data_IF_499148403279
#
_entry.id   IF_499148403279
#
_cell.length_a   1.000
_cell.length_b   1.000
_cell.length_c   1.000
_cell.angle_alpha   90.00
_cell.angle_beta   90.00
_cell.angle_gamma   90.00
#
_symmetry.space_group_name_H-M   'P 1'
#
loop_
_entity.id
_entity.type
_entity.pdbx_description
1 polymer ?
#
# COMPACT_ATOMS: atom_id res chain seq x y z
N UNK A 1 9.95 -16.69 9.38
CA UNK A 1 8.91 -17.28 8.73
C UNK A 1 7.46 -17.46 9.83
N UNK A 2 6.96 -16.61 9.67
CA UNK A 2 5.78 -16.11 11.23
C UNK A 2 4.05 -15.85 9.79
N UNK A 3 3.24 -16.39 10.66
CA UNK A 3 2.03 -15.90 10.19
C UNK A 3 1.17 -15.42 10.93
N UNK A 4 0.53 -14.32 11.02
CA UNK A 4 -0.70 -13.35 11.60
C UNK A 4 -1.58 -13.81 11.07
N UNK A 5 -2.77 -14.83 11.29
CA UNK A 5 -3.87 -15.13 10.50
C UNK A 5 -4.99 -15.21 11.11
N UNK A 6 -6.30 -14.46 10.80
CA UNK A 6 -7.46 -15.14 11.26
C UNK A 6 -7.84 -14.13 12.09
N UNK A 7 -7.68 -13.01 12.78
CA UNK A 7 -7.20 -12.24 14.24
C UNK A 7 -8.51 -10.92 13.50
N UNK A 8 -9.07 -10.67 14.23
CA UNK A 8 -9.49 -9.35 14.55
C UNK A 8 -9.07 -7.98 15.45
N UNK A 9 -8.55 -7.32 14.53
CA UNK A 9 -7.19 -5.99 15.03
C UNK A 9 -7.77 -4.79 15.30
N UNK A 10 -8.66 -4.31 16.24
CA UNK A 10 -9.06 -2.73 16.43
C UNK A 10 -9.30 -1.89 16.84
N UNK A 11 -9.17 -0.43 17.22
CA UNK A 11 -9.09 0.18 18.01
C UNK A 11 -7.73 0.39 18.64
N UNK A 12 -6.93 0.42 17.97
CA UNK A 12 -5.35 0.74 18.20
C UNK A 12 -4.99 1.84 18.24
N UNK A 13 -3.80 2.40 19.37
CA UNK A 13 -3.30 3.90 19.27
C UNK A 13 -2.68 4.13 18.01
N UNK A 14 -1.61 2.75 17.18
CA UNK A 14 -1.15 3.03 16.31
C UNK A 14 -1.89 2.33 15.06
N UNK A 15 -0.48 1.69 14.32
CA UNK A 15 -0.88 0.57 13.38
C UNK A 15 -1.31 -0.83 13.60
N UNK A 16 -1.73 -1.71 12.87
CA UNK A 16 -2.37 -2.87 12.90
C UNK A 16 -1.06 -4.13 13.30
N UNK A 17 -0.31 -4.71 12.01
CA UNK A 17 0.52 -6.01 11.93
C UNK A 17 1.73 -5.39 11.71
N UNK A 18 3.03 -5.25 11.58
CA UNK A 18 4.26 -5.27 11.42
C UNK A 18 4.89 -6.21 11.27
N UNK A 19 5.28 -6.57 9.57
CA UNK A 19 6.57 -7.88 9.79
C UNK A 19 7.82 -7.11 8.87
N UNK A 20 8.59 -7.52 9.92
CA UNK A 20 10.18 -7.18 9.39
C UNK A 20 10.88 -8.19 9.33
N UNK A 21 11.20 -8.87 7.77
CA UNK A 21 11.64 -10.24 7.50
C UNK A 21 12.79 -9.85 6.61
N UNK A 22 13.37 -11.47 6.22
CA UNK A 22 14.55 -11.54 5.42
C UNK A 22 15.29 -10.89 5.44
N UNK A 23 16.79 -10.65 4.19
CA UNK A 23 17.81 -9.79 4.36
C UNK A 23 17.85 -9.22 3.55
N UNK A 24 18.42 -7.88 3.15
CA UNK A 24 18.17 -7.04 1.88
C UNK A 24 19.53 -6.72 1.33
N UNK A 25 20.80 -7.53 1.92
CA UNK A 25 21.51 -7.43 1.11
C UNK A 25 22.09 -8.67 0.20
N UNK A 26 21.33 -9.93 0.82
CA UNK A 26 21.60 -11.52 0.09
C UNK A 26 20.14 -11.72 -0.87
N UNK A 27 19.00 -10.49 -0.34
CA UNK A 27 17.83 -10.64 -1.02
C UNK A 27 16.92 -12.31 -0.62
N UNK A 28 17.67 -12.59 0.49
CA UNK A 28 16.76 -14.05 1.34
C UNK A 28 15.37 -13.30 1.91
N UNK A 29 14.78 -14.26 1.33
CA UNK A 29 12.84 -13.90 1.51
C UNK A 29 12.91 -14.29 3.61
N UNK A 30 12.47 -13.59 4.05
CA UNK A 30 11.32 -13.35 5.13
C UNK A 30 10.32 -15.01 5.66
N UNK A 31 9.73 -14.47 4.74
CA UNK A 31 8.19 -15.52 4.13
C UNK A 31 7.45 -15.15 5.40
N UNK A 32 7.45 -14.50 5.84
CA UNK A 32 6.34 -14.30 7.07
C UNK A 32 5.37 -13.38 6.84
N UNK A 33 3.62 -13.92 6.94
CA UNK A 33 2.58 -13.45 5.94
C UNK A 33 1.46 -12.40 6.99
N UNK A 34 1.09 -11.53 6.79
CA UNK A 34 -0.40 -11.18 7.51
C UNK A 34 -1.02 -11.77 6.64
N UNK A 35 -2.59 -12.65 6.54
CA UNK A 35 -3.01 -13.02 6.01
C UNK A 35 -4.64 -13.32 6.88
N UNK A 36 -5.93 -13.05 6.08
CA UNK A 36 -6.99 -13.29 6.12
C UNK A 36 -7.29 -12.51 7.85
N UNK A 37 -7.32 -11.54 7.86
CA UNK A 37 -7.17 -10.78 8.80
C UNK A 37 -8.20 -9.29 8.82
N UNK A 38 -9.00 -9.33 9.63
CA UNK A 38 -9.87 -7.99 10.04
C UNK A 38 -9.52 -6.61 10.38
N UNK A 39 -8.90 -5.65 10.36
CA UNK A 39 -8.43 -4.74 10.67
C UNK A 39 -9.37 -3.15 10.23
N UNK A 40 -9.46 -2.84 11.25
CA UNK A 40 -10.27 -1.75 11.43
C UNK A 40 -10.44 -0.57 12.73
N UNK A 41 -10.43 0.51 12.42
CA UNK A 41 -10.39 1.77 13.47
C UNK A 41 -8.91 1.81 13.67
N UNK A 42 -7.95 1.90 13.53
CA UNK A 42 -6.60 1.41 13.58
C UNK A 42 -6.23 3.13 14.06
N UNK A 43 -4.95 3.44 14.61
CA UNK A 43 -4.40 4.50 14.56
C UNK A 43 -5.14 5.68 15.30
N UNK A 44 -6.16 5.26 16.14
CA UNK A 44 -6.89 6.08 17.08
C UNK A 44 -5.88 7.57 17.82
N UNK A 45 -4.65 7.26 17.73
CA UNK A 45 -3.73 8.30 18.74
C UNK A 45 -3.21 8.74 17.89
N UNK A 46 -1.84 7.84 17.26
CA UNK A 46 -1.21 8.29 16.20
C UNK A 46 -1.77 7.87 14.95
N UNK A 47 -2.19 9.40 13.98
CA UNK A 47 -2.90 9.58 12.94
C UNK A 47 -2.12 9.40 11.72
N UNK A 48 -1.11 9.47 11.66
CA UNK A 48 -0.17 9.62 10.69
C UNK A 48 0.82 8.31 10.70
N UNK A 49 1.01 7.64 9.49
CA UNK A 49 2.41 7.39 8.77
C UNK A 49 2.18 5.41 9.70
N UNK A 50 0.88 5.26 10.25
CA UNK A 50 0.40 4.23 10.95
C UNK A 50 -0.45 3.21 10.29
N UNK A 51 0.06 2.48 8.99
CA UNK A 51 -1.16 1.44 8.60
C UNK A 51 -0.78 0.63 9.24
N UNK A 52 -2.55 0.30 8.65
CA UNK A 52 -2.70 -1.47 9.47
C UNK A 52 -1.60 -2.64 9.14
N UNK A 53 -1.24 -2.38 7.72
CA UNK A 53 -0.24 -3.90 7.49
C UNK A 53 0.67 -2.83 7.25
N UNK A 54 2.10 -2.80 8.08
CA UNK A 54 3.37 -2.35 7.18
C UNK A 54 4.54 -3.81 7.09
N UNK A 55 5.35 -4.02 6.00
CA UNK A 55 5.84 -5.10 5.40
C UNK A 55 7.16 -4.34 5.53
N UNK A 56 8.57 -4.71 5.79
CA UNK A 56 10.00 -4.49 5.77
C UNK A 56 10.60 -5.64 5.57
N UNK A 57 12.20 -5.22 4.53
CA UNK A 57 13.02 -6.38 4.52
C UNK A 57 12.32 -7.02 2.95
N UNK A 58 12.54 -8.25 2.93
CA UNK A 58 12.53 -9.07 1.73
C UNK A 58 11.40 -9.77 2.08
N UNK A 59 10.83 -10.26 0.98
CA UNK A 59 9.59 -11.68 0.37
C UNK A 59 8.56 -11.79 1.65
N UNK A 60 8.19 -10.81 2.18
CA UNK A 60 7.33 -10.75 2.95
C UNK A 60 5.36 -10.59 2.35
N UNK A 61 4.45 -11.38 2.79
CA UNK A 61 3.32 -10.99 2.18
C UNK A 61 1.98 -10.35 2.98
N UNK A 62 1.41 -9.74 2.48
CA UNK A 62 0.08 -9.25 2.96
C UNK A 62 -1.29 -9.90 1.91
N UNK A 63 -1.88 -10.47 2.58
CA UNK A 63 -2.79 -11.32 1.49
C UNK A 63 -4.15 -11.49 2.04
N UNK A 64 -5.47 -11.72 1.35
CA UNK A 64 -6.74 -12.06 1.45
C UNK A 64 -7.20 -10.71 3.25
N UNK A 65 -6.83 -9.69 3.51
CA UNK A 65 -7.30 -9.11 4.20
C UNK A 65 -8.42 -7.80 4.18
N UNK A 66 -9.07 -7.68 5.26
CA UNK A 66 -10.05 -6.44 5.14
C UNK A 66 -9.32 -5.39 5.83
N UNK A 67 -9.28 -3.98 5.70
CA UNK A 67 -8.73 -2.95 6.21
C UNK A 67 -9.69 -1.73 5.84
N UNK A 68 -10.26 -1.05 6.97
CA UNK A 68 -11.32 -0.22 6.77
C UNK A 68 -11.29 0.76 7.71
N UNK A 69 -11.99 2.29 7.49
CA UNK A 69 -12.46 3.28 8.65
C UNK A 69 -11.02 3.65 9.49
N UNK A 70 -10.05 4.20 9.24
CA UNK A 70 -8.37 5.01 9.25
C UNK A 70 -8.50 6.08 8.75
N UNK A 71 -7.63 7.06 9.56
CA UNK A 71 -7.25 8.34 9.08
C UNK A 71 -6.24 8.32 7.94
N UNK A 72 -5.00 7.36 7.91
CA UNK A 72 -3.90 6.93 6.65
C UNK A 72 -4.12 5.81 6.23
N UNK A 73 -3.14 5.67 5.40
CA UNK A 73 -2.83 4.38 4.47
C UNK A 73 -3.43 3.11 5.32
N UNK A 74 -4.15 2.14 4.52
CA UNK A 74 -4.09 0.40 4.98
C UNK A 74 -2.52 -0.16 4.84
N UNK A 75 -2.23 0.17 3.45
CA UNK A 75 -0.56 -0.92 3.97
C UNK A 75 0.65 0.03 3.18
N UNK A 76 1.56 -0.17 3.65
CA UNK A 76 2.92 0.39 3.70
C UNK A 76 3.97 -0.76 3.78
N UNK A 77 4.87 -0.49 2.70
CA UNK A 77 5.68 -1.65 2.31
C UNK A 77 7.29 -1.01 1.64
N UNK A 78 8.41 -1.37 2.36
CA UNK A 78 9.80 -1.23 1.83
C UNK A 78 10.69 -2.49 2.05
N UNK A 79 11.21 -2.24 1.01
CA UNK A 79 12.23 -3.22 0.76
C UNK A 79 12.03 -4.28 -0.71
N UNK A 80 12.32 -5.90 -0.84
CA UNK A 80 12.18 -6.58 -1.78
C UNK A 80 11.10 -7.45 -2.02
N UNK A 81 10.60 -7.46 -3.26
CA UNK A 81 10.42 -8.96 -3.09
C UNK A 81 8.59 -9.04 -2.49
N UNK A 82 7.84 -8.42 -1.81
CA UNK A 82 6.91 -8.12 -0.84
C UNK A 82 5.57 -9.02 -1.97
N UNK A 83 4.62 -9.36 -1.60
CA UNK A 83 3.77 -9.57 -2.47
C UNK A 83 2.55 -9.02 -1.64
N UNK A 84 1.30 -7.78 -2.20
CA UNK A 84 0.73 -7.25 -2.05
C UNK A 84 -0.57 -8.45 -2.70
N UNK A 85 -1.42 -8.89 -2.16
CA UNK A 85 -2.41 -9.47 -2.70
C UNK A 85 -3.87 -9.92 -1.94
N UNK A 86 -4.82 -10.17 -3.20
CA UNK A 86 -6.08 -10.07 -2.51
C UNK A 86 -6.99 -8.90 -1.23
N UNK A 87 -6.49 -8.30 -1.28
CA UNK A 87 -6.86 -7.91 0.08
C UNK A 87 -8.14 -6.69 -0.44
N UNK A 88 -9.28 -6.60 0.19
CA UNK A 88 -10.12 -5.37 0.66
C UNK A 88 -9.61 -4.50 1.21
N UNK A 89 -9.42 -3.45 0.56
CA UNK A 89 -9.37 -1.72 1.37
C UNK A 89 -10.07 -0.83 0.83
N UNK A 90 -10.55 -0.02 2.22
CA UNK A 90 -11.72 0.83 2.13
C UNK A 90 -11.94 1.81 3.09
N UNK A 91 -12.57 3.09 3.01
CA UNK A 91 -12.41 4.41 3.89
C UNK A 91 -11.64 4.25 4.47
N UNK A 92 -10.58 4.48 4.04
CA UNK A 92 -9.02 4.70 4.48
C UNK A 92 -8.69 5.97 3.77
N UNK A 93 -7.23 6.60 4.78
CA UNK A 93 -7.00 7.99 4.48
C UNK A 93 -7.95 8.73 4.32
N UNK A 94 -8.92 8.89 5.45
CA UNK A 94 -10.16 9.99 5.80
C UNK A 94 -9.32 11.14 6.68
N UNK A 95 -8.21 11.80 6.65
CA UNK A 95 -7.03 12.91 7.15
C UNK A 95 -6.16 13.13 6.64
N UNK A 96 -6.22 12.69 5.14
CA UNK A 96 -4.47 12.45 4.93
C UNK A 96 -4.93 12.86 3.27
N UNK A 97 -4.24 13.60 2.64
CA UNK A 97 -4.09 14.07 1.18
C UNK A 97 -2.71 13.37 0.55
N UNK A 98 -1.92 13.67 1.32
CA UNK A 98 -0.01 13.29 0.96
C UNK A 98 -0.05 11.65 1.25
N UNK A 99 -0.99 10.80 0.78
CA UNK A 99 -0.77 9.50 1.10
C UNK A 99 -1.61 8.24 0.06
N UNK A 100 -1.50 7.39 0.56
CA UNK A 100 -2.05 6.10 -0.74
C UNK A 100 -2.49 5.24 0.19
N UNK A 101 -3.80 4.63 -0.39
CA UNK A 101 -4.13 3.41 0.13
C UNK A 101 -3.21 2.04 1.15
N UNK A 102 -2.22 2.06 -0.35
CA UNK A 102 -1.33 1.24 -0.52
C UNK A 102 -0.57 2.08 -0.85
N UNK A 103 0.95 2.13 0.42
CA UNK A 103 2.04 3.49 -0.14
C UNK A 103 3.36 2.39 -0.31
N UNK A 104 4.18 3.11 -1.02
CA UNK A 104 5.80 2.60 -1.06
C UNK A 104 6.08 3.73 -1.18
N UNK A 105 7.72 4.14 -0.45
CA UNK A 105 8.29 5.60 -1.51
C UNK A 105 9.47 5.85 -0.66
N UNK A 106 10.32 6.51 -1.82
CA UNK A 106 11.90 7.19 -1.30
C UNK A 106 12.78 5.98 -1.36
N UNK A 107 13.05 5.01 -2.50
CA UNK A 107 14.05 4.27 -2.27
C UNK A 107 13.77 3.81 -3.68
N UNK A 108 15.18 4.16 -4.63
CA UNK A 108 15.28 3.23 -5.86
C UNK A 108 15.81 2.09 -5.95
N UNK A 109 15.88 1.45 -4.71
CA UNK A 109 16.42 0.20 -4.20
C UNK A 109 15.55 -0.73 -3.81
N UNK A 110 13.85 -0.24 -3.65
CA UNK A 110 13.19 -1.53 -3.60
C UNK A 110 12.53 -2.07 -4.60
N UNK A 111 12.77 -3.38 -5.23
CA UNK A 111 12.63 -4.00 -6.81
C UNK A 111 11.94 -5.18 -6.30
N UNK A 112 10.99 -5.93 -7.26
CA UNK A 112 10.43 -6.54 -7.44
C UNK A 112 9.25 -6.98 -6.65
N UNK A 113 8.85 -5.81 -5.79
CA UNK A 113 7.23 -5.94 -5.32
C UNK A 113 6.32 -6.07 -6.25
N UNK A 114 5.32 -6.78 -6.01
CA UNK A 114 3.84 -7.08 -6.47
C UNK A 114 3.16 -6.83 -5.75
N UNK A 115 2.31 -5.85 -6.45
CA UNK A 115 0.47 -5.36 -6.21
C UNK A 115 -0.46 -6.30 -6.70
N UNK A 116 -1.06 -6.60 -6.65
CA UNK A 116 -2.41 -7.66 -7.36
C UNK A 116 -3.55 -8.08 -6.63
N UNK A 117 -4.37 -7.91 -7.46
CA UNK A 117 -5.99 -8.76 -7.08
C UNK A 117 -6.58 -8.15 -6.08
N UNK A 118 -6.19 -6.83 -5.45
CA UNK A 118 -6.83 -6.14 -4.62
C UNK A 118 -8.03 -5.10 -5.09
N UNK A 119 -8.67 -4.96 -3.78
CA UNK A 119 -10.31 -4.35 -4.57
C UNK A 119 -9.57 -3.33 -3.50
N UNK A 120 -9.76 -2.01 -4.16
CA UNK A 120 -9.86 -0.56 -3.39
C UNK A 120 -10.86 0.39 -3.48
N UNK A 121 -10.97 0.88 -2.51
CA UNK A 121 -12.79 1.82 -3.36
C UNK A 121 -12.90 3.02 -1.86
N UNK A 122 -12.99 3.76 -1.44
CA UNK A 122 -14.03 4.78 -0.70
C UNK A 122 -12.61 5.58 -0.44
N UNK A 123 -11.57 5.59 -1.07
CA UNK A 123 -10.39 6.57 -0.28
C UNK A 123 -10.54 8.13 -0.11
N UNK A 124 -9.48 8.51 0.65
CA UNK A 124 -10.18 9.95 1.64
C UNK A 124 -11.52 9.90 1.92
N UNK A 125 -12.01 11.25 1.94
CA UNK A 125 -13.34 11.72 2.92
C UNK A 125 -13.56 13.18 2.42
N UNK A 126 -14.37 13.78 2.03
CA UNK A 126 -15.12 15.18 2.04
C UNK A 126 -13.75 15.76 1.67
N UNK A 127 -12.91 16.55 2.35
CA UNK A 127 -11.75 17.66 2.62
C UNK A 127 -10.55 16.89 2.02
N UNK A 128 -10.32 15.60 2.38
CA UNK A 128 -8.73 14.84 1.56
C UNK A 128 -8.72 14.16 0.47
N UNK A 129 -8.15 14.32 -0.60
CA UNK A 129 -8.33 13.48 -1.26
C UNK A 129 -6.95 13.01 -2.08
N UNK A 130 -6.64 11.73 -1.15
CA UNK A 130 -5.05 10.72 -1.37
C UNK A 130 -5.46 10.01 -2.87
N UNK A 131 -4.54 9.83 -2.91
CA UNK A 131 -4.34 8.58 -4.28
C UNK A 131 -4.77 7.00 -3.58
N UNK A 132 -5.07 5.87 -4.82
CA UNK A 132 -5.12 4.68 -4.16
C UNK A 132 -4.11 4.19 -4.47
N UNK A 133 -3.14 3.70 -5.25
CA UNK A 133 -1.86 2.93 -4.81
C UNK A 133 -1.07 3.80 -5.03
N UNK A 134 -0.21 4.06 -4.04
CA UNK A 134 1.22 5.95 -4.59
C UNK A 134 2.42 4.96 -3.84
N UNK A 135 3.48 4.91 -5.20
CA UNK A 135 4.87 4.64 -5.08
C UNK A 135 5.35 6.66 -5.59
N UNK A 136 5.40 6.67 -4.48
CA UNK A 136 6.52 7.93 -4.08
C UNK A 136 7.66 7.59 -4.01
N UNK A 137 8.41 8.78 -4.86
CA UNK A 137 10.00 9.17 -4.94
C UNK A 137 10.43 8.14 -4.71
N UNK A 138 10.62 7.89 -6.66
CA UNK A 138 12.18 7.02 -6.87
C UNK A 138 11.83 5.56 -6.75
N UNK A 139 10.94 5.26 -6.41
CA UNK A 139 10.46 3.82 -5.54
C UNK A 139 10.22 2.77 -7.42
N UNK A 140 10.95 1.92 -7.55
CA UNK A 140 11.32 1.34 -8.71
C UNK A 140 11.29 -0.07 -8.89
N UNK A 141 10.71 -0.55 -10.20
CA UNK A 141 10.88 -1.87 -10.31
C UNK A 141 9.35 -2.88 -9.84
N UNK A 142 8.31 -2.00 -9.44
CA UNK A 142 7.48 -3.00 -9.06
C UNK A 142 6.18 -3.35 -10.28
N UNK A 143 5.59 -4.19 -10.08
CA UNK A 143 4.25 -4.54 -10.93
C UNK A 143 3.40 -4.56 -10.00
N UNK A 144 2.19 -3.87 -10.80
CA UNK A 144 0.77 -3.38 -10.47
C UNK A 144 0.29 -4.12 -11.38
N UNK A 145 -0.77 -4.92 -11.31
CA UNK A 145 -1.39 -5.53 -12.24
C UNK A 145 -2.91 -6.38 -11.16
N UNK A 146 -4.16 -6.43 -12.28
CA UNK A 146 -4.87 -7.60 -11.83
C UNK A 146 -6.26 -6.29 -10.46
N UNK A 147 -5.84 -5.14 -10.34
CA UNK A 147 -6.43 -4.58 -9.32
C UNK A 147 -7.69 -3.90 -9.67
N UNK A 148 -8.45 -3.83 -8.52
CA UNK A 148 -9.63 -3.06 -9.23
C UNK A 148 -9.91 -1.61 -7.69
N UNK A 149 -9.95 -0.79 -9.02
CA UNK A 149 -9.62 0.69 -8.01
C UNK A 149 -11.28 1.71 -8.23
N UNK A 150 -12.08 1.75 -7.24
CA UNK A 150 -13.47 2.54 -7.06
C UNK A 150 -13.27 3.74 -6.01
N UNK A 151 -13.61 4.77 -7.15
CA UNK A 151 -13.96 6.48 -6.49
C UNK A 151 -12.82 6.63 -5.71
N UNK A 152 -11.47 6.40 -6.04
CA UNK A 152 -10.20 7.57 -6.36
C UNK A 152 -10.45 8.70 -5.77
N UNK A 153 -10.15 9.59 -4.77
CA UNK A 153 -10.61 11.07 -5.22
C UNK A 153 -9.30 11.56 -5.75
N UNK A 154 -8.14 11.32 -6.06
CA UNK A 154 -7.10 11.50 -6.38
C UNK A 154 -6.49 11.11 -7.51
N UNK A 155 -5.35 10.31 -8.09
CA UNK A 155 -4.71 9.64 -8.84
C UNK A 155 -5.42 7.69 -8.20
N UNK A 156 -5.65 6.97 -9.35
CA UNK A 156 -6.03 6.29 -8.86
C UNK A 156 -4.40 4.80 -8.67
N UNK A 157 -4.02 5.29 -9.38
CA UNK A 157 -2.52 4.95 -10.06
C UNK A 157 -1.63 6.26 -9.45
N UNK A 158 -0.19 6.83 -8.91
CA UNK A 158 0.08 7.03 -8.97
C UNK A 158 2.01 7.01 -8.98
N UNK A 159 2.95 7.33 -9.83
CA UNK A 159 4.19 6.99 -9.51
C UNK A 159 5.11 8.10 -9.47
N UNK A 160 5.20 8.69 -8.69
CA UNK A 160 6.16 9.87 -8.28
C UNK A 160 7.82 9.08 -8.49
N UNK A 161 8.06 9.73 -9.89
CA UNK A 161 9.67 9.30 -10.46
C UNK A 161 9.50 7.59 -10.31
N UNK A 162 10.89 7.18 -10.17
CA UNK A 162 11.14 6.17 -10.54
C UNK A 162 10.85 5.62 -11.96
N UNK A 163 11.46 3.71 -11.86
CA UNK A 163 12.07 3.43 -13.25
C UNK A 163 11.43 2.03 -13.13
N UNK A 164 10.91 1.65 -14.24
CA UNK A 164 10.95 -0.16 -14.41
C UNK A 164 9.52 -0.55 -13.78
N UNK A 165 8.53 0.45 -13.64
CA UNK A 165 7.44 0.15 -13.03
C UNK A 165 6.76 -0.31 -14.13
N UNK A 166 6.07 -1.11 -14.06
CA UNK A 166 5.04 -2.10 -14.49
C UNK A 166 3.47 -2.00 -13.88
N UNK A 167 2.46 -1.61 -15.04
CA UNK A 167 1.02 -1.18 -14.68
C UNK A 167 0.09 -1.89 -15.49
N UNK A 168 -0.54 -3.12 -15.36
CA UNK A 168 -1.03 -3.54 -16.52
C UNK A 168 -2.39 -4.22 -16.07
N UNK A 169 -3.69 -4.43 -16.85
CA UNK A 169 -4.68 -5.22 -16.46
C UNK A 169 -5.58 -4.61 -14.87
N UNK A 170 -5.49 -3.41 -14.70
CA UNK A 170 -6.08 -2.96 -13.75
C UNK A 170 -7.58 -2.20 -14.16
N UNK A 171 -8.52 -2.60 -12.99
CA UNK A 171 -10.06 -1.94 -14.00
C UNK A 171 -9.67 -0.29 -12.44
N UNK A 172 -10.14 0.40 -12.98
CA UNK A 172 -9.88 2.10 -12.42
C UNK A 172 -11.53 2.28 -12.60
N UNK A 173 -12.41 2.70 -11.79
CA UNK A 173 -13.56 3.59 -12.30
C UNK A 173 -13.65 4.43 -10.93
N UNK A 174 -14.52 5.74 -12.18
CA UNK A 174 -14.38 7.07 -11.19
C UNK A 174 -13.26 7.62 -10.72
N UNK A 175 -12.21 7.88 -11.44
CA UNK A 175 -10.86 8.37 -10.94
C UNK A 175 -11.44 9.67 -10.61
N UNK A 176 -10.46 10.60 -9.59
CA UNK A 176 -11.24 11.96 -8.86
C UNK A 176 -10.26 12.99 -10.24
N UNK A 177 -8.52 12.89 -10.53
CA UNK A 177 -7.93 12.85 -11.43
C UNK A 177 -7.56 11.88 -12.65
N UNK A 178 -6.69 11.53 -12.21
CA UNK A 178 -6.16 10.81 -13.23
C UNK A 178 -6.40 9.55 -13.02
N UNK A 179 -6.56 8.27 -13.85
CA UNK A 179 -6.25 6.70 -13.92
C UNK A 179 -5.17 6.60 -13.35
N UNK A 180 -4.06 6.66 -14.23
CA UNK A 180 -2.62 6.82 -14.12
C UNK A 180 -1.93 8.09 -13.90
N UNK A 181 -0.87 8.29 -13.55
CA UNK A 181 -0.44 9.45 -12.81
C UNK A 181 1.31 8.99 -12.94
N UNK A 182 2.39 9.57 -14.29
CA UNK A 182 3.81 9.14 -14.10
C UNK A 182 4.26 10.82 -13.96
N UNK A 183 5.06 11.55 -12.93
CA UNK A 183 6.08 12.56 -12.92
C UNK A 183 6.90 11.75 -12.61
N UNK A 184 8.12 12.90 -12.92
CA UNK A 184 9.23 12.71 -12.81
C UNK A 184 10.13 13.70 -12.12
N UNK A 185 9.12 13.86 -11.05
CA UNK A 185 9.90 14.09 -9.75
C UNK A 185 11.88 14.17 -9.00
N UNK A 186 12.03 12.58 -9.79
CA UNK A 186 13.28 12.47 -9.56
C UNK A 186 14.62 12.66 -10.80
N UNK A 187 14.49 13.52 -11.23
CA UNK A 187 15.19 14.02 -12.60
C UNK A 187 16.52 14.78 -11.67
N UNK A 188 15.86 15.67 -10.86
CA UNK A 188 16.85 16.49 -10.27
C UNK A 188 17.64 16.00 -9.10
N UNK A 189 17.60 14.71 -8.61
CA UNK A 189 18.90 14.53 -7.98
C UNK A 189 20.51 14.21 -8.31
#
# INVERSE_FOLDING_TARGET
NNLAYNNEITRTGKGGIIIIGGDTKTLTPGNSKADNNYIHDWSEIYQTYQPAVTLEGVGNICSHNEMENSPHEAITYKGNNHIIEYNLIHDVCLLSDDAGAIYSGRSWVWYGNVVRYNCIYNVGSENHGPDGIYLDDAVSGQKIYGNILVNIPSNSIHVGGGRDNVITNNIIVNPGNNALRFDDRSREG
#
